data_IF_379664904537
#
_entry.id   IF_379664904537
#
_cell.length_a   1.000
_cell.length_b   1.000
_cell.length_c   1.000
_cell.angle_alpha   90.00
_cell.angle_beta   90.00
_cell.angle_gamma   90.00
#
_symmetry.space_group_name_H-M   'P 1'
#
loop_
_entity.id
_entity.type
_entity.pdbx_description
1 polymer ?
#
# COMPACT_ATOMS: atom_id res chain seq x y z
N UNK A 1 14.81 15.62 -15.19
CA UNK A 1 16.44 15.44 -15.00
C UNK A 1 16.87 14.85 -16.05
N UNK A 2 17.69 15.47 -16.97
CA UNK A 2 18.46 15.18 -18.36
C UNK A 2 19.74 13.82 -17.86
N UNK A 3 20.09 13.26 -18.42
CA UNK A 3 21.38 12.44 -18.28
C UNK A 3 22.69 13.46 -17.44
N UNK A 4 22.91 14.32 -17.99
CA UNK A 4 24.29 14.96 -17.55
C UNK A 4 23.85 15.50 -16.54
N UNK A 5 22.65 16.20 -16.16
CA UNK A 5 22.24 16.56 -14.73
C UNK A 5 22.62 15.70 -14.05
N UNK A 6 22.54 14.87 -13.88
CA UNK A 6 22.59 13.63 -12.79
C UNK A 6 23.99 12.77 -12.98
N UNK A 7 25.17 13.26 -13.90
CA UNK A 7 26.18 13.10 -13.79
C UNK A 7 26.95 14.36 -13.08
N UNK A 8 26.47 15.26 -13.10
CA UNK A 8 27.33 16.38 -12.35
C UNK A 8 27.09 16.26 -10.80
N UNK A 9 25.27 16.28 -10.74
CA UNK A 9 25.23 15.70 -9.38
C UNK A 9 25.52 14.60 -8.78
N UNK A 10 26.28 13.70 -9.66
CA UNK A 10 26.84 12.46 -9.13
C UNK A 10 28.08 12.51 -8.72
N UNK A 11 28.93 13.75 -9.60
CA UNK A 11 30.36 13.83 -9.38
C UNK A 11 30.68 14.99 -7.92
N UNK A 12 29.15 15.65 -7.74
CA UNK A 12 29.35 16.07 -6.39
C UNK A 12 29.38 15.46 -5.34
N UNK A 13 28.71 14.24 -5.39
CA UNK A 13 28.70 13.35 -4.31
C UNK A 13 29.95 13.14 -4.12
N UNK A 14 30.62 12.21 -5.07
CA UNK A 14 32.20 11.71 -5.17
C UNK A 14 32.79 12.66 -4.23
N UNK A 15 32.82 14.06 -5.17
CA UNK A 15 33.81 14.91 -4.33
C UNK A 15 33.49 15.46 -2.97
N UNK A 16 32.35 15.07 -1.93
CA UNK A 16 32.33 14.70 -1.08
C UNK A 16 31.77 13.67 -0.45
N UNK A 17 32.23 12.56 -0.75
CA UNK A 17 31.88 11.03 -0.38
C UNK A 17 31.03 11.32 1.10
N UNK A 18 32.30 11.81 1.95
CA UNK A 18 31.83 11.70 3.77
C UNK A 18 30.74 12.57 3.82
N UNK A 19 30.42 13.59 2.89
CA UNK A 19 29.20 14.37 3.77
C UNK A 19 27.95 13.91 3.29
N UNK A 20 27.07 13.74 4.27
CA UNK A 20 25.82 13.23 4.28
C UNK A 20 24.73 14.15 4.04
N UNK A 21 24.84 15.61 3.60
CA UNK A 21 23.88 16.24 3.41
C UNK A 21 24.03 16.22 1.41
N UNK A 22 25.33 16.25 0.87
CA UNK A 22 25.58 15.77 -0.31
C UNK A 22 24.97 14.62 -1.12
N UNK A 23 24.77 13.47 -0.32
CA UNK A 23 24.39 12.31 -0.65
C UNK A 23 22.46 12.44 -0.64
N UNK A 24 21.91 13.11 0.89
CA UNK A 24 20.95 13.71 0.46
C UNK A 24 20.35 14.33 -0.21
N UNK A 25 20.49 15.54 -1.09
CA UNK A 25 20.65 16.45 -1.88
C UNK A 25 20.76 15.92 -3.15
N UNK A 26 21.46 14.67 -3.43
CA UNK A 26 21.51 13.87 -4.57
C UNK A 26 20.12 12.69 -4.68
N UNK A 27 19.61 11.95 -3.75
CA UNK A 27 18.48 11.36 -3.72
C UNK A 27 17.40 12.28 -3.78
N UNK A 28 17.26 13.19 -3.27
CA UNK A 28 15.96 14.39 -3.30
C UNK A 28 15.95 14.96 -4.70
N UNK A 29 17.02 14.36 -6.06
CA UNK A 29 16.04 14.84 -7.27
C UNK A 29 15.48 13.74 -8.09
N UNK A 30 15.66 12.48 -7.34
CA UNK A 30 14.42 11.71 -7.55
C UNK A 30 12.98 11.33 -6.94
N UNK A 31 11.95 11.33 -7.69
CA UNK A 31 10.73 11.43 -7.35
C UNK A 31 9.74 10.19 -7.57
N UNK A 32 10.59 8.96 -8.43
CA UNK A 32 9.93 7.98 -8.80
C UNK A 32 10.66 6.90 -8.83
N UNK A 33 10.54 5.84 -9.04
CA UNK A 33 11.09 4.59 -8.66
C UNK A 33 12.31 3.88 -9.74
N UNK A 34 12.28 4.57 -11.36
CA UNK A 34 13.11 4.99 -11.71
C UNK A 34 14.48 5.18 -11.81
N UNK A 35 14.33 7.13 -10.84
CA UNK A 35 15.09 7.46 -10.53
C UNK A 35 16.11 7.14 -9.48
N UNK A 36 15.11 6.51 -8.39
CA UNK A 36 15.69 6.30 -7.21
C UNK A 36 16.71 4.36 -7.53
N UNK A 37 16.02 3.90 -8.95
CA UNK A 37 17.03 2.69 -9.37
C UNK A 37 18.11 3.38 -9.86
N UNK A 38 18.29 4.11 -10.61
CA UNK A 38 19.47 4.85 -11.47
C UNK A 38 20.71 5.20 -9.97
N UNK A 39 19.96 5.50 -9.03
CA UNK A 39 20.59 5.93 -7.67
C UNK A 39 21.16 4.90 -7.48
N UNK A 40 20.45 4.24 -7.39
CA UNK A 40 20.78 2.64 -6.41
C UNK A 40 21.87 1.68 -7.14
N UNK A 41 22.05 1.95 -8.84
CA UNK A 41 23.08 1.62 -9.69
C UNK A 41 24.49 2.27 -9.44
N UNK A 42 24.56 3.39 -9.16
CA UNK A 42 25.92 4.25 -8.95
C UNK A 42 26.16 3.42 -7.17
N UNK A 43 25.55 3.90 -6.58
CA UNK A 43 25.75 2.91 -5.36
C UNK A 43 26.67 1.57 -5.59
N UNK A 44 26.12 0.85 -6.29
CA UNK A 44 26.20 -0.52 -6.21
C UNK A 44 27.84 -0.73 -7.34
N UNK A 45 27.68 0.25 -8.00
CA UNK A 45 29.19 0.59 -8.81
C UNK A 45 30.34 1.03 -8.12
N UNK A 46 30.21 2.01 -7.23
CA UNK A 46 30.91 2.42 -6.16
C UNK A 46 31.10 1.08 -5.09
N UNK A 47 29.97 -0.16 -4.63
CA UNK A 47 30.70 -1.17 -3.89
C UNK A 47 31.41 -2.00 -4.27
N UNK A 48 31.30 -1.94 -5.73
CA UNK A 48 31.64 -3.29 -6.70
C UNK A 48 33.04 -2.83 -6.74
N UNK A 49 33.28 -1.61 -7.31
CA UNK A 49 34.91 -1.10 -6.68
C UNK A 49 35.41 -0.94 -5.76
N UNK A 50 34.85 -0.90 -4.12
CA UNK A 50 34.90 -0.62 -3.17
C UNK A 50 34.50 -1.56 -2.09
N UNK A 51 34.79 -3.13 -2.33
CA UNK A 51 34.27 -3.63 -1.14
C UNK A 51 34.27 -3.20 0.02
N UNK A 52 33.03 -3.16 0.98
CA UNK A 52 33.27 -3.00 2.43
C UNK A 52 33.03 -0.73 2.42
N UNK A 53 32.90 -0.49 1.68
CA UNK A 53 32.94 1.09 1.44
C UNK A 53 31.58 1.36 2.22
N UNK A 54 31.52 1.57 3.58
CA UNK A 54 30.19 1.71 4.42
C UNK A 54 28.93 2.97 4.48
N UNK A 55 29.82 3.87 3.50
CA UNK A 55 28.95 4.99 3.14
C UNK A 55 28.02 4.75 1.41
N UNK A 56 28.63 3.64 1.19
CA UNK A 56 28.07 3.17 -0.18
C UNK A 56 27.39 2.63 0.11
N UNK A 57 27.27 1.37 1.12
CA UNK A 57 26.52 0.57 1.46
C UNK A 57 25.26 1.12 2.30
N UNK A 58 24.88 2.58 3.39
CA UNK A 58 24.42 2.82 4.25
C UNK A 58 23.51 3.68 3.02
N UNK A 59 24.32 4.52 1.82
CA UNK A 59 23.37 5.16 0.96
C UNK A 59 22.61 4.24 0.59
N UNK A 60 22.95 2.81 -0.47
CA UNK A 60 22.25 2.10 -0.95
C UNK A 60 21.19 1.73 -0.36
N UNK A 61 21.04 1.41 1.00
CA UNK A 61 20.08 0.97 1.83
C UNK A 61 18.81 2.10 1.70
N UNK A 62 19.51 3.36 1.94
CA UNK A 62 18.49 3.99 1.93
C UNK A 62 17.43 4.77 0.36
N UNK A 63 18.51 4.19 -0.54
CA UNK A 63 17.54 4.28 -1.96
C UNK A 63 16.68 3.15 -1.69
N UNK A 64 16.84 1.65 -1.21
CA UNK A 64 15.61 0.59 -0.89
C UNK A 64 14.93 1.28 0.04
N UNK A 65 14.98 1.74 1.34
CA UNK A 65 14.28 2.15 1.50
C UNK A 65 12.99 3.36 1.11
N UNK A 66 13.78 4.13 0.62
CA UNK A 66 12.69 5.38 -0.09
C UNK A 66 12.10 4.56 -1.72
N UNK A 67 12.55 3.53 -2.10
CA UNK A 67 11.60 2.73 -3.15
C UNK A 67 10.88 1.71 -2.78
N UNK A 68 10.97 1.49 -1.33
CA UNK A 68 9.95 0.57 -1.06
C UNK A 68 8.80 1.38 -0.47
N UNK A 69 9.34 2.79 0.47
CA UNK A 69 8.12 3.20 0.59
C UNK A 69 7.22 4.12 -0.43
N UNK A 70 8.18 4.70 -1.35
CA UNK A 70 7.04 4.90 -2.61
C UNK A 70 6.29 4.27 -3.44
N UNK A 71 6.99 2.65 -3.61
CA UNK A 71 6.30 1.52 -4.04
C UNK A 71 4.93 1.04 -3.62
N UNK A 72 5.30 0.97 -1.65
CA UNK A 72 4.03 0.69 -0.86
C UNK A 72 2.80 1.74 -0.78
N UNK A 73 3.45 2.90 -0.96
CA UNK A 73 2.59 4.33 -1.20
C UNK A 73 1.54 3.68 -2.57
N UNK A 74 2.01 3.65 -3.52
CA UNK A 74 1.13 3.28 -4.81
C UNK A 74 0.41 2.12 -4.77
N UNK A 75 0.02 1.06 -3.51
CA UNK A 75 -0.72 -0.32 -3.72
C UNK A 75 -2.44 0.23 -3.48
N UNK A 76 -2.80 0.01 -4.23
CA UNK A 76 -4.23 0.20 -4.03
C UNK A 76 -4.77 -0.16 -2.68
N UNK A 77 -5.35 1.04 -1.98
CA UNK A 77 -5.51 0.67 -0.33
C UNK A 77 -7.73 -0.16 -0.44
N UNK A 78 -7.00 -1.60 -0.05
CA UNK A 78 -8.62 -1.88 -0.01
C UNK A 78 -9.25 -1.12 0.83
N UNK A 79 -10.43 -0.96 0.86
CA UNK A 79 -11.57 -0.02 1.69
C UNK A 79 -11.63 -1.16 2.26
N UNK A 80 -11.58 -0.87 3.92
CA UNK A 80 -12.63 -2.30 4.63
C UNK A 80 -13.77 -2.29 3.92
N UNK A 81 -14.49 -3.14 3.73
CA UNK A 81 -15.79 -3.74 3.34
C UNK A 81 -16.20 -2.66 4.47
N UNK A 82 -17.85 -2.25 3.87
CA UNK A 82 -18.61 -1.36 5.30
C UNK A 82 -19.06 -2.10 6.31
N UNK A 83 -18.71 -2.14 7.16
CA UNK A 83 -19.29 -3.65 8.53
C UNK A 83 -20.30 -2.93 8.74
N UNK A 84 -21.42 -3.47 8.74
CA UNK A 84 -22.98 -3.34 8.82
C UNK A 84 -22.51 -3.03 10.63
N UNK A 85 -23.28 -1.93 10.96
CA UNK A 85 -23.17 -1.53 12.28
C UNK A 85 -24.12 -3.04 13.19
N UNK A 86 -23.43 -3.07 14.49
CA UNK A 86 -24.18 -4.67 15.02
C UNK A 86 -25.74 -3.90 15.53
N UNK A 87 -25.83 -2.25 15.13
CA UNK A 87 -27.27 -2.57 15.75
C UNK A 87 -28.66 -2.74 13.93
N UNK A 88 -27.93 -2.79 13.00
CA UNK A 88 -28.37 -2.83 11.54
C UNK A 88 -28.01 -3.84 11.73
N UNK A 89 -27.51 -4.82 11.84
CA UNK A 89 -27.35 -6.64 11.88
C UNK A 89 -28.35 -7.09 12.63
N UNK A 90 -28.26 -6.37 13.75
CA UNK A 90 -29.23 -7.10 14.55
C UNK A 90 -30.95 -6.70 14.08
N UNK A 91 -31.27 -5.30 13.59
CA UNK A 91 -32.22 -5.18 13.06
C UNK A 91 -32.43 -5.91 11.63
N UNK A 92 -31.92 -6.11 10.79
CA UNK A 92 -32.01 -6.91 9.27
C UNK A 92 -32.64 -8.77 9.87
N UNK A 93 -31.76 -9.09 10.86
CA UNK A 93 -31.96 -10.47 11.85
C UNK A 93 -33.04 -10.21 12.27
N UNK A 94 -33.63 -9.68 13.08
CA UNK A 94 -34.97 -9.50 13.27
C UNK A 94 -35.89 -9.49 12.40
N UNK A 95 -36.16 -8.47 11.54
CA UNK A 95 -36.90 -8.38 10.70
C UNK A 95 -37.01 -9.86 9.55
N UNK A 96 -35.95 -10.90 9.38
CA UNK A 96 -36.17 -11.97 8.55
C UNK A 96 -37.26 -12.93 9.12
N UNK A 97 -36.54 -12.75 11.00
CA UNK A 97 -37.12 -13.62 11.92
C UNK A 97 -38.38 -13.39 11.84
N UNK A 98 -39.21 -12.04 12.24
CA UNK A 98 -40.41 -11.77 11.80
C UNK A 98 -40.71 -11.96 10.99
N UNK A 99 -40.50 -12.37 9.71
CA UNK A 99 -41.41 -12.36 8.47
C UNK A 99 -41.54 -13.70 8.30
N UNK A 100 -40.50 -14.62 8.48
CA UNK A 100 -40.63 -16.06 8.70
C UNK A 100 -41.70 -16.77 9.20
N UNK A 101 -41.91 -16.07 10.81
CA UNK A 101 -42.78 -15.99 11.61
C UNK A 101 -44.26 -15.75 11.28
N UNK A 102 -44.37 -14.75 10.55
CA UNK A 102 -45.74 -13.99 10.18
C UNK A 102 -45.60 -15.15 8.94
N UNK A 103 -45.53 -15.68 8.10
CA UNK A 103 -45.31 -16.63 6.82
C UNK A 103 -45.62 -17.92 7.09
N UNK A 104 -45.00 -18.40 8.49
CA UNK A 104 -45.73 -19.67 8.96
C UNK A 104 -47.00 -19.99 9.83
N UNK A 105 -47.58 -18.40 10.07
CA UNK A 105 -48.59 -18.09 10.55
C UNK A 105 -49.77 -17.99 9.64
N UNK A 106 -49.64 -17.55 8.78
CA UNK A 106 -50.20 -17.17 7.31
C UNK A 106 -50.81 -18.49 6.71
N UNK A 107 -49.81 -19.33 6.56
CA UNK A 107 -49.72 -20.34 5.69
C UNK A 107 -50.99 -21.88 6.79
N UNK A 108 -50.71 -21.38 8.33
CA UNK A 108 -51.10 -22.44 8.89
C UNK A 108 -52.92 -21.80 9.11
N UNK A 109 -53.00 -20.92 9.19
CA UNK A 109 -54.46 -20.07 9.07
C UNK A 109 -55.10 -20.34 7.76
N UNK A 110 -54.41 -20.37 6.49
CA UNK A 110 -54.52 -20.96 5.29
C UNK A 110 -55.23 -22.40 5.08
N UNK A 111 -54.27 -23.11 5.75
CA UNK A 111 -54.59 -24.65 5.69
C UNK A 111 -55.68 -25.14 6.41
N UNK A 112 -55.98 -24.10 7.97
CA UNK A 112 -57.35 -24.49 8.50
C UNK A 112 -58.14 -24.15 7.97
N UNK A 113 -58.26 -23.13 7.14
CA UNK A 113 -59.65 -22.82 6.11
C UNK A 113 -59.82 -23.51 5.02
N UNK A 114 -58.97 -24.44 4.81
CA UNK A 114 -59.18 -25.23 3.57
C UNK A 114 -60.13 -26.28 3.91
N UNK A 115 -59.56 -27.08 5.29
CA UNK A 115 -60.19 -27.70 5.67
C UNK A 115 -61.58 -28.07 6.03
N UNK A 116 -61.76 -27.01 6.25
CA UNK A 116 -63.18 -26.69 7.22
C UNK A 116 -64.04 -26.08 5.61
N UNK A 117 -64.18 -26.51 4.62
CA UNK A 117 -65.08 -26.40 3.24
C UNK A 117 -65.37 -27.46 3.06
N UNK A 118 -67.06 -28.04 3.81
CA UNK A 118 -67.84 -29.21 2.76
C UNK A 118 -67.71 -29.31 1.45
#
# INVERSE_FOLDING_TARGET
>A
MDASEIEVAWAEVLARWTDEAAHRAFLGRFADLDGLAEAGRRYKVVLDARPGDEVAARWRDEVVKRATALALAQLPRKKPARQLSPRLRRAVLFALASASMAAAAWAMVRMTRSVGAP
#
